data_IF_434310617818
#
_entry.id   IF_434310617818
#
_cell.length_a   1.000
_cell.length_b   1.000
_cell.length_c   1.000
_cell.angle_alpha   90.00
_cell.angle_beta   90.00
_cell.angle_gamma   90.00
#
_symmetry.space_group_name_H-M   'P 1'
#
loop_
_entity.id
_entity.type
_entity.pdbx_description
1 polymer ?
#
# COMPACT_ATOMS: atom_id res chain seq x y z
N UNK A 1 -24.75 16.04 -12.37
CA UNK A 1 -24.22 15.08 -12.73
C UNK A 1 -22.89 15.37 -11.97
N UNK A 2 -21.89 14.30 -11.46
CA UNK A 2 -20.80 15.02 -11.59
C UNK A 2 -19.66 15.64 -12.65
N UNK A 3 -18.58 15.88 -12.14
CA UNK A 3 -17.92 16.05 -13.89
C UNK A 3 -16.60 14.88 -13.71
N UNK A 4 -16.11 14.64 -15.03
CA UNK A 4 -14.70 13.81 -15.07
C UNK A 4 -13.76 14.84 -13.88
N UNK A 5 -13.59 15.60 -13.88
CA UNK A 5 -12.85 16.57 -12.69
C UNK A 5 -13.58 16.22 -11.22
N UNK A 6 -14.68 16.10 -10.90
CA UNK A 6 -14.96 16.20 -9.96
C UNK A 6 -14.97 14.77 -9.39
N UNK A 7 -15.01 13.81 -10.04
CA UNK A 7 -14.96 12.41 -9.80
C UNK A 7 -13.57 11.98 -9.00
N UNK A 8 -12.29 12.46 -10.19
CA UNK A 8 -11.08 12.40 -10.20
C UNK A 8 -10.62 13.18 -8.69
N UNK A 9 -11.29 14.36 -8.36
CA UNK A 9 -10.70 15.06 -7.39
C UNK A 9 -11.18 14.13 -6.35
N UNK A 10 -12.73 13.38 -5.84
CA UNK A 10 -12.52 12.71 -4.58
C UNK A 10 -11.71 11.19 -4.98
N UNK A 11 -11.77 10.56 -5.68
CA UNK A 11 -10.65 9.34 -6.10
C UNK A 11 -9.17 9.95 -5.77
N UNK A 12 -8.94 11.08 -6.02
CA UNK A 12 -7.57 11.87 -5.58
C UNK A 12 -7.48 11.68 -3.99
N UNK A 13 -8.57 11.80 -3.31
CA UNK A 13 -8.33 12.36 -1.86
C UNK A 13 -8.73 10.70 -0.93
N UNK A 14 -9.68 9.84 -2.03
CA UNK A 14 -9.58 8.14 -1.44
C UNK A 14 -7.69 7.46 -1.64
N UNK A 15 -6.81 7.98 -2.76
CA UNK A 15 -6.18 7.23 -2.98
C UNK A 15 -4.58 8.13 -1.91
N UNK A 16 -4.78 8.85 -1.57
CA UNK A 16 -4.07 10.23 -0.56
C UNK A 16 -4.63 9.09 1.07
N UNK A 17 -5.88 9.07 0.96
CA UNK A 17 -6.00 8.43 2.62
C UNK A 17 -5.23 7.01 2.61
N UNK A 18 -5.46 6.10 1.25
CA UNK A 18 -5.37 5.05 0.97
C UNK A 18 -3.66 4.85 1.49
N UNK A 19 -2.76 6.08 0.80
CA UNK A 19 -1.21 5.59 1.07
C UNK A 19 -0.64 6.14 2.16
N UNK A 20 -1.67 6.69 3.25
CA UNK A 20 -1.49 7.43 4.84
C UNK A 20 -2.05 5.95 5.57
N UNK A 21 -2.85 5.32 5.12
CA UNK A 21 -2.97 3.83 6.26
C UNK A 21 -2.10 3.13 5.41
N UNK A 22 -1.45 3.11 4.19
CA UNK A 22 -0.59 2.01 4.22
C UNK A 22 1.31 2.18 4.72
N UNK A 23 1.32 3.74 4.57
CA UNK A 23 2.48 3.83 5.30
C UNK A 23 2.58 3.55 6.97
N UNK A 24 1.53 3.63 7.47
CA UNK A 24 1.00 3.07 9.02
C UNK A 24 1.16 1.56 8.72
N UNK A 25 0.49 0.89 8.09
CA UNK A 25 0.32 -0.37 8.02
C UNK A 25 1.86 -1.26 7.56
N UNK A 26 2.44 -0.54 6.98
CA UNK A 26 3.80 -1.17 6.84
C UNK A 26 5.03 -0.23 7.32
N UNK A 27 5.17 0.34 8.13
CA UNK A 27 5.72 0.95 9.32
C UNK A 27 5.52 0.29 10.41
N UNK A 28 4.23 -0.12 10.86
CA UNK A 28 3.99 -1.56 11.74
C UNK A 28 4.55 -2.43 11.53
N UNK A 29 4.44 -3.22 10.47
CA UNK A 29 5.15 -4.35 9.73
C UNK A 29 6.35 -4.67 9.80
N UNK A 30 7.05 -3.16 9.52
CA UNK A 30 8.14 -3.47 9.49
C UNK A 30 9.59 -3.94 10.38
N UNK A 31 8.77 -2.81 11.83
CA UNK A 31 9.29 -2.99 13.46
C UNK A 31 8.87 -4.71 13.76
N UNK A 32 7.86 -5.41 13.53
CA UNK A 32 7.65 -6.40 14.04
C UNK A 32 8.71 -7.71 12.96
N UNK A 33 9.07 -7.37 12.17
CA UNK A 33 10.25 -7.85 11.03
C UNK A 33 11.41 -8.58 11.56
N UNK A 34 12.01 -8.98 12.57
CA UNK A 34 12.70 -9.96 13.32
C UNK A 34 14.16 -10.65 12.12
N UNK A 35 13.44 -11.72 11.77
CA UNK A 35 14.05 -12.66 11.29
C UNK A 35 14.20 -12.70 9.60
N UNK A 36 13.60 -11.62 9.04
CA UNK A 36 13.27 -11.79 7.96
C UNK A 36 14.19 -10.30 7.14
N UNK A 37 15.28 -10.35 6.75
CA UNK A 37 15.80 -8.57 6.65
C UNK A 37 15.62 -8.77 4.94
N UNK A 38 15.34 -9.45 4.48
CA UNK A 38 15.03 -8.77 2.86
C UNK A 38 13.81 -8.63 2.73
N UNK A 39 12.71 -9.01 3.42
CA UNK A 39 11.04 -8.80 3.44
C UNK A 39 11.53 -7.28 4.08
N UNK A 40 11.69 -7.28 5.49
CA UNK A 40 12.34 -5.78 6.09
C UNK A 40 12.53 -5.18 4.85
N UNK A 41 13.71 -5.25 4.18
CA UNK A 41 14.55 -3.77 3.59
C UNK A 41 13.94 -3.26 2.17
N UNK A 42 13.09 -4.50 1.98
CA UNK A 42 12.07 -4.20 0.77
C UNK A 42 10.74 -2.85 1.32
N UNK A 43 10.22 -3.49 2.70
CA UNK A 43 8.97 -2.70 3.30
C UNK A 43 9.64 -1.38 3.52
N UNK A 44 11.17 -1.29 3.99
CA UNK A 44 11.13 0.10 4.00
C UNK A 44 11.43 0.89 3.23
N UNK A 45 12.28 0.16 2.21
CA UNK A 45 12.13 0.73 0.44
C UNK A 45 10.69 1.17 0.31
N UNK A 46 9.55 0.30 0.42
CA UNK A 46 8.25 0.61 0.13
C UNK A 46 7.74 1.93 0.86
N UNK A 47 7.67 1.88 2.46
CA UNK A 47 7.53 3.28 3.03
C UNK A 47 7.85 4.82 2.38
N UNK A 48 9.40 4.18 1.73
CA UNK A 48 9.50 5.58 1.39
C UNK A 48 9.08 5.92 0.21
N UNK A 49 8.80 4.71 -0.67
CA UNK A 49 7.95 4.70 -1.97
C UNK A 49 6.64 5.57 -1.83
N UNK A 50 6.20 5.37 -0.94
CA UNK A 50 4.40 5.73 -0.05
C UNK A 50 4.60 6.91 0.36
N UNK A 51 5.56 7.44 0.82
CA UNK A 51 5.63 8.80 1.85
C UNK A 51 5.43 9.59 0.04
N UNK A 52 6.44 9.12 -0.54
CA UNK A 52 6.83 9.98 -2.13
C UNK A 52 5.13 10.49 -3.11
N UNK A 53 4.87 8.94 -2.86
CA UNK A 53 3.62 8.50 -3.47
C UNK A 53 2.19 10.03 -2.81
N UNK A 54 2.41 9.74 -1.52
CA UNK A 54 1.17 10.94 -0.97
C UNK A 54 1.82 12.59 -1.31
N UNK A 55 2.93 12.68 -1.37
CA UNK A 55 3.33 13.74 -1.61
C UNK A 55 3.11 14.39 -3.40
N UNK A 56 3.06 13.48 -3.89
CA UNK A 56 2.89 13.59 -5.29
C UNK A 56 0.97 13.73 -5.17
N UNK A 57 0.29 12.96 -4.60
CA UNK A 57 -0.94 13.14 -4.92
C UNK A 57 -1.58 14.31 -4.16
N UNK A 58 -0.77 14.71 -2.93
CA UNK A 58 -1.15 16.08 -2.20
C UNK A 58 -0.48 17.40 -3.40
N UNK A 59 0.53 17.30 -4.27
CA UNK A 59 0.34 18.42 -5.13
C UNK A 59 -0.43 18.38 -6.44
N UNK A 60 -1.06 16.85 -6.54
CA UNK A 60 -2.32 17.29 -7.49
C UNK A 60 -3.17 17.58 -6.94
N UNK A 61 -3.92 17.54 -5.87
CA UNK A 61 -4.78 18.01 -5.15
C UNK A 61 -5.10 19.43 -4.96
N UNK A 62 -3.88 20.00 -4.42
CA UNK A 62 -3.44 21.15 -4.24
C UNK A 62 -3.58 22.06 -5.66
N UNK A 63 -2.94 21.20 -6.99
CA UNK A 63 -3.45 22.19 -8.18
C UNK A 63 -4.82 22.06 -9.05
N UNK A 64 -5.41 21.25 -8.23
CA UNK A 64 -6.61 20.88 -8.70
C UNK A 64 -7.48 21.71 -8.42
N UNK A 65 -7.02 23.01 -6.78
CA UNK A 65 -8.01 23.62 -6.07
C UNK A 65 -8.30 23.12 -4.83
N UNK A 66 -8.29 21.72 -4.75
CA UNK A 66 -8.40 20.50 -3.27
C UNK A 66 -7.09 20.64 -2.11
N UNK A 67 -7.43 20.64 -1.25
CA UNK A 67 -6.94 19.79 -0.31
C UNK A 67 -6.78 18.08 -0.09
N UNK A 68 -5.60 17.86 0.29
CA UNK A 68 -5.75 16.21 0.93
C UNK A 68 -7.47 16.05 2.20
N UNK A 69 -8.08 15.60 2.19
CA UNK A 69 -9.29 15.67 2.49
C UNK A 69 -8.63 15.27 4.33
N UNK A 70 -9.11 16.17 5.61
CA UNK A 70 -8.93 15.89 6.90
C UNK A 70 -9.36 15.21 7.49
N UNK A 71 -8.19 14.13 8.20
CA UNK A 71 -8.12 13.13 8.83
C UNK A 71 -9.57 12.26 9.64
N UNK A 72 -10.82 13.12 9.51
CA UNK A 72 -12.15 13.22 9.81
C UNK A 72 -12.82 12.45 8.05
N UNK A 73 -12.35 12.40 7.26
CA UNK A 73 -13.09 11.91 6.18
C UNK A 73 -12.68 10.36 5.77
N UNK A 74 -11.46 9.92 6.74
CA UNK A 74 -11.44 8.37 6.32
C UNK A 74 -12.52 7.62 6.56
N UNK A 75 -13.83 7.69 4.86
CA UNK A 75 -14.62 7.10 4.87
C UNK A 75 -14.75 5.61 5.31
N UNK A 76 -15.61 5.25 5.85
CA UNK A 76 -15.87 3.70 6.25
C UNK A 76 -15.05 2.67 5.54
N UNK A 77 -15.07 2.48 4.27
CA UNK A 77 -14.56 2.20 3.25
C UNK A 77 -13.20 1.99 3.63
N UNK A 78 -12.05 2.70 3.58
CA UNK A 78 -11.01 2.37 4.23
C UNK A 78 -10.63 1.78 5.52
N UNK A 79 -11.43 1.79 6.33
CA UNK A 79 -11.46 1.64 7.71
C UNK A 79 -11.97 -0.09 7.69
N UNK A 80 -12.82 -0.63 6.72
CA UNK A 80 -13.49 -1.76 6.28
C UNK A 80 -12.43 -2.63 5.41
N UNK A 81 -11.13 -2.28 4.86
CA UNK A 81 -10.59 -2.88 4.39
C UNK A 81 -9.38 -3.10 5.21
N UNK A 82 -8.86 -2.37 5.99
CA UNK A 82 -8.05 -2.61 7.33
C UNK A 82 -8.13 -3.43 8.52
N UNK A 83 -9.83 -3.14 8.12
CA UNK A 83 -10.21 -4.57 9.63
C UNK A 83 -10.39 -6.17 8.52
N UNK A 84 -10.04 -6.55 7.47
CA UNK A 84 -9.93 -7.47 6.61
C UNK A 84 -8.76 -8.05 7.11
N UNK A 85 -7.88 -6.90 7.83
CA UNK A 85 -5.98 -7.03 7.80
C UNK A 85 -6.02 -7.43 9.23
N UNK A 86 -6.77 -6.85 10.28
CA UNK A 86 -6.73 -6.61 11.35
C UNK A 86 -7.65 -7.85 12.48
N UNK A 87 -7.50 -8.95 11.05
CA UNK A 87 -8.38 -10.37 11.96
C UNK A 87 -6.97 -11.48 12.93
N UNK A 88 -5.99 -11.01 12.24
CA UNK A 88 -4.75 -11.92 12.46
C UNK A 88 -4.40 -11.81 13.68
N UNK A 89 -4.74 -12.61 14.78
CA UNK A 89 -4.22 -13.06 15.65
C UNK A 89 -3.36 -14.41 15.15
N UNK A 90 -2.55 -14.99 15.72
CA UNK A 90 -1.71 -16.26 15.09
C UNK A 90 -0.57 -16.10 14.98
N UNK A 91 0.68 -17.44 15.32
CA UNK A 91 1.88 -17.71 15.12
C UNK A 91 2.46 -17.43 13.70
N UNK A 92 1.64 -16.96 12.66
CA UNK A 92 1.80 -16.70 10.75
C UNK A 92 2.02 -15.87 10.78
N UNK A 93 2.02 -14.47 11.33
CA UNK A 93 1.70 -13.21 11.04
C UNK A 93 2.70 -12.49 10.19
N UNK A 94 3.80 -12.95 10.08
CA UNK A 94 4.34 -12.65 8.77
C UNK A 94 4.09 -13.26 7.06
N UNK A 95 3.44 -14.49 7.56
CA UNK A 95 2.93 -15.16 6.10
C UNK A 95 1.99 -14.29 5.81
N UNK A 96 0.81 -14.54 6.41
CA UNK A 96 -0.25 -13.52 6.42
C UNK A 96 -0.40 -12.39 6.08
N UNK A 97 1.05 -11.88 6.61
CA UNK A 97 1.01 -9.93 6.80
C UNK A 97 1.62 -9.88 4.54
N UNK A 98 2.75 -10.49 4.40
CA UNK A 98 2.71 -10.69 3.40
C UNK A 98 2.00 -10.90 2.01
N UNK A 99 1.18 -11.74 2.80
CA UNK A 99 -0.41 -12.59 1.85
C UNK A 99 -1.22 -11.29 1.91
N UNK A 100 -1.50 -10.38 3.02
CA UNK A 100 -2.05 -9.27 2.66
C UNK A 100 -1.77 -8.05 2.20
N UNK A 101 -0.14 -7.76 2.34
CA UNK A 101 0.44 -6.99 1.41
C UNK A 101 0.33 -6.71 0.29
N UNK A 102 0.25 -8.41 -0.53
CA UNK A 102 0.32 -8.61 -2.20
C UNK A 102 -1.08 -8.20 -2.53
N UNK A 103 -2.37 -8.54 -1.94
CA UNK A 103 -3.54 -8.28 -1.88
C UNK A 103 -3.75 -6.50 -2.04
N UNK A 104 -3.18 -6.11 -1.10
CA UNK A 104 -3.08 -4.40 -1.00
C UNK A 104 -2.18 -4.12 -1.63
N UNK A 105 -1.39 -4.16 -2.60
CA UNK A 105 -0.78 -4.20 -3.82
C UNK A 105 -1.92 -3.67 -4.90
N UNK A 106 -2.74 -4.96 -4.94
CA UNK A 106 -3.39 -5.02 -5.94
C UNK A 106 -4.39 -4.03 -6.05
N UNK A 107 -5.03 -3.81 -4.80
CA UNK A 107 -5.93 -2.71 -4.86
C UNK A 107 -5.25 -1.50 -5.36
N UNK A 108 -4.21 -1.11 -5.28
CA UNK A 108 -3.68 -0.05 -5.18
C UNK A 108 -3.52 0.02 -6.86
N UNK A 109 -3.06 -0.66 -6.75
CA UNK A 109 -2.75 -1.02 -8.97
C UNK A 109 -3.76 -0.76 -10.03
N UNK A 110 -5.31 -1.10 -8.88
CA UNK A 110 -6.46 -1.32 -9.40
C UNK A 110 -7.24 0.24 -9.23
N UNK A 111 -6.83 1.00 -8.17
CA UNK A 111 -6.93 2.64 -7.99
C UNK A 111 -6.55 3.32 -8.96
N UNK A 112 -5.21 2.93 -8.90
CA UNK A 112 -4.09 3.84 -9.97
C UNK A 112 -4.66 3.79 -11.21
N UNK A 113 -4.57 2.18 -11.75
CA UNK A 113 -5.51 2.44 -12.94
C UNK A 113 -7.03 3.29 -13.14
N UNK A 114 -7.75 3.19 -12.96
CA UNK A 114 -8.79 4.13 -12.59
C UNK A 114 -8.60 5.44 -12.81
N UNK A 115 -7.43 5.87 -11.81
CA UNK A 115 -6.93 7.40 -11.62
C UNK A 115 -6.64 7.80 -13.29
N UNK A 116 -5.70 6.95 -13.69
CA UNK A 116 -5.13 6.87 -14.93
C UNK A 116 -6.19 7.31 -16.24
N UNK A 117 -7.47 6.87 -16.10
CA UNK A 117 -8.30 7.23 -16.65
C UNK A 117 -8.97 8.16 -16.52
N UNK A 118 -9.23 8.74 -15.20
CA UNK A 118 -9.99 9.55 -14.93
C UNK A 118 -9.55 10.82 -15.06
N UNK A 119 -7.99 11.14 -14.78
CA UNK A 119 -7.23 12.41 -15.52
C UNK A 119 -7.04 12.18 -16.49
N UNK A 120 -6.90 11.31 -17.52
CA UNK A 120 -7.26 11.18 -18.96
C UNK A 120 -8.59 11.87 -19.37
N UNK A 121 -9.55 11.59 -19.16
CA UNK A 121 -10.77 12.42 -19.25
C UNK A 121 -10.99 13.23 -18.75
N UNK A 122 -10.60 14.23 -17.79
CA UNK A 122 -10.56 15.20 -17.49
C UNK A 122 -9.74 16.51 -18.15
N UNK A 123 -8.93 15.79 -18.75
CA UNK A 123 -7.82 16.23 -19.00
C UNK A 123 -6.42 17.00 -18.21
N UNK A 124 -6.33 15.95 -17.54
CA UNK A 124 -5.20 16.52 -16.19
C UNK A 124 -3.86 15.55 -16.87
N UNK A 125 -3.17 16.00 -17.73
CA UNK A 125 -1.68 15.32 -18.20
C UNK A 125 -1.02 15.05 -17.14
N UNK A 126 -1.07 15.96 -15.88
CA UNK A 126 -0.07 15.93 -15.26
C UNK A 126 -0.22 15.39 -14.18
N UNK A 127 -1.58 14.91 -13.85
CA UNK A 127 -2.38 13.63 -12.86
C UNK A 127 -2.01 12.61 -13.62
N UNK A 128 -2.39 12.45 -14.73
CA UNK A 128 -2.24 11.04 -15.64
C UNK A 128 -1.01 10.91 -14.94
N UNK A 129 0.33 11.33 -15.20
CA UNK A 129 1.98 11.32 -15.03
C UNK A 129 2.20 11.01 -14.05
N UNK A 130 1.84 11.65 -12.89
CA UNK A 130 1.83 11.21 -11.59
C UNK A 130 1.29 9.84 -10.89
N UNK A 131 0.03 9.48 -11.56
CA UNK A 131 -0.56 8.00 -11.38
C UNK A 131 0.06 6.98 -12.07
N UNK A 132 1.27 7.72 -13.35
CA UNK A 132 1.74 6.78 -13.84
C UNK A 132 3.10 5.86 -13.13
N UNK A 133 3.21 6.63 -12.88
CA UNK A 133 4.49 7.16 -11.56
C UNK A 133 4.48 5.90 -10.65
N UNK A 134 3.54 6.45 -9.95
CA UNK A 134 2.90 5.98 -8.53
C UNK A 134 2.49 4.21 -9.05
N UNK A 135 1.69 4.13 -10.21
CA UNK A 135 1.54 2.88 -10.25
C UNK A 135 2.45 1.41 -10.64
N UNK A 136 3.36 2.44 -11.46
CA UNK A 136 4.72 1.53 -11.60
C UNK A 136 5.98 0.70 -10.02
N UNK A 137 5.54 1.34 -9.09
CA UNK A 137 6.00 1.47 -7.73
C UNK A 137 5.20 0.26 -7.45
N UNK A 138 4.04 0.53 -7.17
CA UNK A 138 3.20 -0.58 -7.10
C UNK A 138 2.81 -1.99 -7.49
N UNK A 139 3.49 -1.94 -9.12
CA UNK A 139 3.03 -2.82 -9.84
C UNK A 139 4.84 -4.11 -8.94
N UNK A 140 5.27 -3.39 -8.92
CA UNK A 140 6.88 -3.77 -8.97
C UNK A 140 6.99 -4.28 -6.89
N UNK A 141 6.05 -3.61 -6.42
CA UNK A 141 6.12 -4.32 -4.78
C UNK A 141 5.15 -5.23 -5.45
N UNK A 142 4.04 -5.72 -5.99
CA UNK A 142 2.86 -7.03 -6.10
C UNK A 142 4.29 -8.00 -6.94
N UNK A 143 4.46 -7.87 -7.63
CA UNK A 143 5.33 -8.75 -8.33
C UNK A 143 6.67 -9.34 -7.30
N UNK A 144 7.31 -8.18 -6.54
CA UNK A 144 8.17 -8.62 -5.56
C UNK A 144 8.01 -9.24 -4.30
N UNK A 145 6.50 -9.02 -3.93
CA UNK A 145 5.85 -9.95 -3.08
C UNK A 145 5.30 -11.42 -3.36
N UNK A 146 4.98 -11.66 -4.55
CA UNK A 146 4.73 -12.51 -5.44
C UNK A 146 5.55 -13.54 -5.62
N UNK A 147 6.71 -13.16 -6.02
CA UNK A 147 7.98 -13.85 -6.12
C UNK A 147 8.67 -14.38 -4.63
N UNK A 148 8.68 -13.33 -3.57
CA UNK A 148 9.09 -13.92 -2.51
C UNK A 148 8.32 -15.04 -1.41
N UNK A 149 6.86 -14.88 -1.57
CA UNK A 149 5.43 -15.36 -1.36
C UNK A 149 6.22 -17.03 -0.49
N UNK A 150 7.14 -17.87 -1.73
CA UNK A 150 7.05 -18.93 -1.66
C UNK A 150 8.42 -19.13 -0.55
N UNK A 151 9.42 -18.29 -0.51
CA UNK A 151 10.77 -18.37 0.36
C UNK A 151 9.86 -17.85 1.61
N UNK A 152 9.40 -16.75 1.84
CA UNK A 152 8.56 -16.51 2.86
C UNK A 152 8.06 -17.33 3.90
N UNK A 153 7.20 -18.18 2.92
CA UNK A 153 6.58 -19.57 3.60
C UNK A 153 7.26 -20.43 3.98
N UNK A 154 8.59 -20.69 3.22
CA UNK A 154 9.28 -21.47 3.53
C UNK A 154 10.39 -21.58 4.83
N UNK A 155 10.89 -20.31 5.10
CA UNK A 155 11.12 -20.15 6.10
C UNK A 155 11.14 -19.72 7.15
N UNK A 156 9.35 -19.55 7.55
CA UNK A 156 8.39 -19.50 8.43
C UNK A 156 7.89 -21.07 9.06
N UNK A 157 7.91 -21.94 7.93
CA UNK A 157 7.64 -23.34 8.50
C UNK A 157 9.16 -24.05 8.87
N UNK A 158 9.78 -23.49 8.40
CA UNK A 158 11.31 -24.47 8.70
C UNK A 158 11.86 -23.55 10.33
N UNK A 159 11.57 -22.30 10.46
CA UNK A 159 11.31 -21.69 12.31
C UNK A 159 10.42 -22.49 13.16
N UNK A 160 9.45 -22.15 12.92
CA UNK A 160 7.93 -22.98 13.87
C UNK A 160 7.91 -24.16 14.01
N UNK A 161 9.54 -25.14 13.02
CA UNK A 161 9.18 -26.79 13.50
C UNK A 161 10.41 -26.92 14.52
N UNK A 162 11.46 -25.73 14.48
CA UNK A 162 12.78 -25.55 15.53
C UNK A 162 12.52 -24.36 16.66
N UNK A 163 12.02 -25.13 17.20
CA UNK A 163 11.71 -23.41 18.31
C UNK A 163 13.03 -23.17 19.37
N UNK A 164 13.74 -24.64 19.63
CA UNK A 164 14.80 -24.72 20.60
C UNK A 164 16.45 -24.10 19.96
N UNK A 165 16.34 -23.86 18.19
CA UNK A 165 17.47 -22.94 17.98
C UNK A 165 17.45 -21.59 18.15
N UNK A 166 16.39 -20.78 17.89
CA UNK A 166 16.03 -19.37 18.36
C UNK A 166 16.91 -18.69 19.93
N UNK A 167 16.44 -19.86 20.59
CA UNK A 167 16.73 -19.44 22.32
C UNK A 167 18.28 -19.93 22.60
N UNK A 168 19.47 -20.02 22.01
CA UNK A 168 20.23 -20.05 22.18
C UNK A 168 21.42 -19.56 21.37
N UNK A 169 21.01 -17.95 20.86
CA UNK A 169 21.87 -17.19 19.95
C UNK A 169 21.18 -15.50 20.61
#
# INVERSE_FOLDING_TARGET
>A
MSTATDNLLDWLRDAHAMEQQAEKMLTAQSERLEHYPELKARIDQHIDETRGQRELLESCLQRLGSSPSTFKDLSAKVMAFGQAVAGMTVSDEVVKGAMSGYVFENVEIAAYTVLIAAAKEAGDAQTQTACEQILKQEVAMADWLREHLPQITTAFLQRSASPDLDAKR
#
